data_IF_449732538668
#
_entry.id   IF_449732538668
#
_cell.length_a   1.000
_cell.length_b   1.000
_cell.length_c   1.000
_cell.angle_alpha   90.00
_cell.angle_beta   90.00
_cell.angle_gamma   90.00
#
_symmetry.space_group_name_H-M   'P 1'
#
loop_
_entity.id
_entity.type
_entity.pdbx_description
1 polymer ?
#
# COMPACT_ATOMS: atom_id res chain seq x y z
N UNK A 1 13.28 -1.32 19.45
CA UNK A 1 12.83 -2.33 19.26
C UNK A 1 14.07 -2.67 17.92
N UNK A 2 15.11 -3.35 18.14
CA UNK A 2 16.26 -3.45 17.39
C UNK A 2 15.99 -4.53 16.73
N UNK A 3 14.87 -4.97 15.51
CA UNK A 3 14.03 -6.08 14.28
C UNK A 3 15.19 -6.79 13.78
N UNK A 4 16.54 -5.90 13.93
CA UNK A 4 18.40 -6.76 13.16
C UNK A 4 18.94 -6.90 14.11
N UNK A 5 19.42 -7.81 13.47
CA UNK A 5 20.75 -9.21 13.87
C UNK A 5 21.68 -7.99 13.96
N UNK A 6 22.56 -7.41 14.85
CA UNK A 6 23.75 -7.20 15.40
C UNK A 6 24.86 -7.28 14.24
N UNK A 7 25.07 -8.36 14.39
CA UNK A 7 25.80 -9.21 13.22
C UNK A 7 26.08 -9.11 11.69
N UNK A 8 25.01 -8.54 11.80
CA UNK A 8 23.91 -8.94 10.03
C UNK A 8 24.99 -7.72 9.07
N UNK A 9 25.81 -8.44 8.28
CA UNK A 9 27.03 -7.98 7.10
C UNK A 9 26.26 -7.63 6.09
N UNK A 10 25.02 -7.71 5.60
CA UNK A 10 24.45 -6.39 4.63
C UNK A 10 23.52 -6.19 4.85
N UNK A 11 23.37 -4.69 4.63
CA UNK A 11 22.12 -4.07 5.05
C UNK A 11 20.75 -4.02 4.63
N UNK A 12 20.85 -5.27 3.27
CA UNK A 12 19.24 -5.37 3.07
C UNK A 12 18.95 -6.63 3.68
N UNK A 13 17.80 -6.84 3.00
CA UNK A 13 16.34 -7.25 4.16
C UNK A 13 16.20 -8.84 3.37
N UNK A 14 15.89 -8.51 1.96
CA UNK A 14 15.55 -9.93 1.08
C UNK A 14 16.88 -10.25 0.42
N UNK A 15 17.42 -11.66 0.85
CA UNK A 15 18.34 -12.09 0.40
C UNK A 15 17.88 -13.58 -0.43
N UNK A 16 18.87 -14.00 -1.60
CA UNK A 16 18.91 -15.10 -2.23
C UNK A 16 19.52 -16.17 -1.25
N UNK A 17 18.48 -16.93 -1.06
CA UNK A 17 18.34 -18.60 -0.07
C UNK A 17 19.25 -19.59 -0.81
N UNK A 18 19.20 -20.79 -0.01
CA UNK A 18 19.45 -22.00 -1.37
C UNK A 18 21.01 -22.36 -0.73
N UNK A 19 21.91 -23.03 -2.06
CA UNK A 19 22.88 -23.27 -2.21
C UNK A 19 23.91 -22.83 -3.57
N UNK A 20 22.95 -22.05 -4.54
CA UNK A 20 23.64 -21.80 -5.63
C UNK A 20 24.39 -20.64 -5.50
N UNK A 21 25.47 -20.67 -6.45
CA UNK A 21 26.42 -19.48 -6.45
C UNK A 21 26.41 -17.94 -5.95
N UNK A 22 24.75 -17.78 -5.94
CA UNK A 22 23.99 -16.27 -6.06
C UNK A 22 23.66 -16.02 -4.68
N UNK A 23 24.23 -17.34 -3.66
CA UNK A 23 23.22 -17.06 -2.07
C UNK A 23 23.83 -15.92 -1.43
N UNK A 24 23.10 -15.10 -0.60
CA UNK A 24 23.50 -14.34 0.07
C UNK A 24 23.39 -12.39 -0.63
N UNK A 25 23.06 -13.17 -2.16
CA UNK A 25 22.83 -11.68 -2.82
C UNK A 25 21.55 -10.71 -2.26
N UNK A 26 21.53 -9.30 -2.92
CA UNK A 26 19.94 -9.26 -3.24
C UNK A 26 19.37 -9.96 -3.67
N UNK A 27 18.05 -9.90 -3.25
CA UNK A 27 16.78 -10.87 -4.44
C UNK A 27 16.60 -9.44 -5.20
N UNK A 28 16.93 -10.04 -6.68
CA UNK A 28 16.40 -8.86 -7.68
C UNK A 28 14.72 -9.39 -8.11
N UNK A 29 14.20 -8.23 -8.96
CA UNK A 29 12.79 -8.25 -9.13
C UNK A 29 12.45 -9.19 -9.77
N UNK A 30 13.43 -9.97 -10.81
CA UNK A 30 13.00 -10.97 -11.27
C UNK A 30 13.24 -12.50 -10.80
N UNK A 31 13.83 -12.22 -9.97
CA UNK A 31 13.80 -13.60 -8.67
C UNK A 31 12.47 -13.45 -7.68
N UNK A 32 11.89 -12.23 -6.98
CA UNK A 32 10.50 -12.20 -6.78
C UNK A 32 9.17 -12.06 -7.73
N UNK A 33 9.51 -12.25 -8.78
CA UNK A 33 8.26 -12.46 -10.11
C UNK A 33 8.24 -13.87 -10.10
N UNK A 34 9.69 -14.83 -10.02
CA UNK A 34 9.44 -16.60 -10.17
C UNK A 34 9.43 -16.57 -8.96
N UNK A 35 9.50 -16.35 -7.96
CA UNK A 35 9.35 -16.87 -6.34
C UNK A 35 7.76 -16.53 -6.67
N UNK A 36 7.28 -15.65 -6.55
CA UNK A 36 5.56 -15.12 -6.21
C UNK A 36 4.55 -16.23 -7.91
N UNK A 37 5.23 -16.45 -8.93
CA UNK A 37 4.81 -17.11 -9.55
C UNK A 37 4.55 -18.43 -9.37
N UNK A 38 5.88 -19.24 -9.02
CA UNK A 38 5.56 -20.55 -8.02
C UNK A 38 4.54 -20.33 -7.01
N UNK A 39 4.33 -19.23 -6.03
CA UNK A 39 3.42 -19.76 -5.25
C UNK A 39 2.13 -19.54 -5.69
N UNK A 40 1.76 -18.63 -6.88
CA UNK A 40 0.25 -18.99 -7.43
C UNK A 40 0.17 -19.79 -7.93
N UNK A 41 1.16 -20.61 -8.33
CA UNK A 41 0.60 -22.32 -9.04
C UNK A 41 0.77 -23.11 -7.91
N UNK A 42 1.28 -23.28 -6.75
CA UNK A 42 0.91 -23.91 -5.51
C UNK A 42 -0.23 -23.36 -4.93
N UNK A 43 -1.22 -22.43 -4.79
CA UNK A 43 -2.15 -21.69 -4.83
C UNK A 43 -3.35 -22.26 -5.69
N UNK A 44 -3.03 -22.58 -6.29
CA UNK A 44 -4.24 -23.36 -7.78
C UNK A 44 -4.41 -21.58 -8.16
N UNK A 45 -3.70 -20.51 -8.53
CA UNK A 45 -3.95 -18.94 -9.54
C UNK A 45 -3.03 -18.74 -10.73
N UNK A 46 -4.10 -19.55 -12.01
CA UNK A 46 -3.79 -19.43 -13.21
C UNK A 46 -3.68 -17.97 -13.86
N UNK A 47 -4.27 -16.79 -13.37
CA UNK A 47 -4.80 -15.83 -14.24
C UNK A 47 -2.90 -15.19 -14.44
N UNK A 48 -3.00 -15.24 -15.53
CA UNK A 48 -1.82 -14.01 -16.09
C UNK A 48 -1.53 -13.18 -15.72
N UNK A 49 -2.17 -11.98 -15.28
CA UNK A 49 -2.63 -10.85 -14.76
C UNK A 49 -2.34 -10.87 -13.35
N UNK A 50 -1.71 -11.61 -13.11
CA UNK A 50 -1.79 -12.04 -11.17
C UNK A 50 -0.26 -11.60 -11.04
N UNK A 51 -0.09 -10.34 -10.88
CA UNK A 51 1.39 -10.22 -10.51
C UNK A 51 1.84 -9.24 -9.07
N UNK A 52 2.37 -9.67 -8.37
CA UNK A 52 3.11 -8.79 -7.30
C UNK A 52 2.41 -7.35 -6.91
N UNK A 53 2.46 -6.93 -8.05
CA UNK A 53 1.80 -5.62 -8.07
C UNK A 53 0.20 -5.76 -7.85
N UNK A 54 -0.74 -6.78 -8.01
CA UNK A 54 -1.95 -6.99 -8.00
C UNK A 54 -2.27 -7.28 -6.61
N UNK A 55 -1.26 -7.60 -5.55
CA UNK A 55 -1.33 -7.62 -4.45
C UNK A 55 -1.32 -6.82 -3.78
N UNK A 56 -0.96 -5.59 -4.22
CA UNK A 56 -0.27 -3.97 -4.09
C UNK A 56 -1.99 -3.15 -4.10
N UNK A 57 -2.88 -3.82 -5.36
CA UNK A 57 -3.98 -3.34 -5.90
C UNK A 57 -4.82 -3.83 -4.64
N UNK A 58 -4.64 -5.24 -4.49
CA UNK A 58 -5.81 -5.81 -3.56
C UNK A 58 -5.94 -5.34 -2.16
N UNK A 59 -4.62 -5.09 -1.85
CA UNK A 59 -4.45 -4.47 -0.44
C UNK A 59 -4.76 -2.80 -0.54
N UNK A 60 -4.45 -1.75 -1.59
CA UNK A 60 -5.37 -0.67 -1.74
C UNK A 60 -6.95 -0.95 -1.36
N UNK A 61 -7.19 -1.76 -2.32
CA UNK A 61 -8.67 -1.65 -2.53
C UNK A 61 -9.88 -2.21 -0.82
N UNK A 62 -9.09 -2.93 -0.11
CA UNK A 62 -9.09 -3.99 1.02
C UNK A 62 -9.06 -2.59 2.51
N UNK A 63 -8.02 -1.50 2.17
CA UNK A 63 -7.94 -0.34 2.86
C UNK A 63 -9.29 0.23 2.59
N UNK A 64 -9.49 1.08 1.37
CA UNK A 64 -10.16 2.09 1.07
C UNK A 64 -11.84 1.43 1.68
N UNK A 65 -12.07 0.17 1.19
CA UNK A 65 -13.17 -0.29 1.66
C UNK A 65 -13.36 -0.53 2.72
N UNK A 66 -12.34 -0.15 3.76
CA UNK A 66 -12.35 -0.58 5.11
C UNK A 66 -12.45 0.72 6.04
N UNK A 67 -13.00 2.17 4.92
CA UNK A 67 -12.36 3.23 5.44
C UNK A 67 -11.36 4.27 5.89
N UNK A 68 -10.70 3.88 5.32
CA UNK A 68 -9.14 4.76 5.12
C UNK A 68 -9.35 5.78 4.10
N UNK A 69 -9.10 6.47 4.72
CA UNK A 69 -9.09 8.26 4.16
C UNK A 69 -8.29 8.26 3.12
N UNK A 70 -8.40 8.88 1.91
CA UNK A 70 -7.77 8.63 0.77
C UNK A 70 -6.57 9.21 0.50
N UNK A 71 -6.26 10.69 1.61
CA UNK A 71 -4.97 11.04 1.84
C UNK A 71 -3.83 9.36 2.61
N UNK A 72 -4.75 9.55 3.71
CA UNK A 72 -3.63 8.42 4.57
C UNK A 72 -3.66 6.91 3.32
N UNK A 73 -4.49 6.63 3.07
CA UNK A 73 -3.99 5.48 1.51
C UNK A 73 -2.85 5.75 0.77
N UNK A 74 -3.57 7.12 0.37
CA UNK A 74 -1.95 7.79 -0.76
C UNK A 74 -0.41 7.76 -0.15
N UNK A 75 -0.20 8.20 1.30
CA UNK A 75 0.55 8.21 1.91
C UNK A 75 1.16 6.87 2.63
N UNK A 76 0.48 5.98 2.49
CA UNK A 76 0.85 4.37 3.06
C UNK A 76 1.26 3.75 1.54
N UNK A 77 0.98 4.13 0.28
CA UNK A 77 1.07 3.67 -0.60
C UNK A 77 2.69 4.02 -1.14
N UNK A 78 3.13 5.29 -0.88
CA UNK A 78 4.16 6.53 -1.36
C UNK A 78 4.21 6.43 -2.54
N UNK A 79 2.83 7.46 -2.91
CA UNK A 79 2.59 8.08 -4.50
C UNK A 79 3.68 9.45 -4.05
N UNK A 80 3.95 9.73 -5.20
CA UNK A 80 4.95 10.47 -5.26
C UNK A 80 4.52 11.76 -5.79
N UNK A 81 3.52 11.64 -6.81
CA UNK A 81 2.35 12.82 -7.66
C UNK A 81 1.32 12.60 -7.17
N UNK A 82 0.38 13.64 -6.58
CA UNK A 82 -1.23 13.67 -6.78
C UNK A 82 -1.56 13.52 -8.17
N UNK A 83 -1.28 13.48 -9.03
CA UNK A 83 -1.84 13.79 -10.61
C UNK A 83 -2.73 12.57 -10.60
N UNK A 84 -3.08 12.01 -10.13
CA UNK A 84 -4.50 11.10 -9.90
C UNK A 84 -4.97 11.32 -8.75
N UNK A 85 -5.04 12.81 -8.25
CA UNK A 85 -6.00 13.08 -6.96
C UNK A 85 -6.83 14.16 -7.20
N UNK A 86 -6.70 14.72 -8.88
CA UNK A 86 -7.97 15.42 -9.58
C UNK A 86 -9.17 14.55 -10.14
N UNK A 87 -9.06 12.96 -10.03
CA UNK A 87 -10.23 12.55 -10.67
C UNK A 87 -11.41 12.04 -9.42
N UNK A 88 -10.75 12.23 -8.07
CA UNK A 88 -11.88 11.76 -6.91
C UNK A 88 -12.08 13.42 -6.43
N UNK A 89 -11.80 14.48 -6.91
CA UNK A 89 -12.75 15.72 -6.94
C UNK A 89 -14.29 15.57 -7.68
N UNK A 90 -14.38 14.53 -8.60
CA UNK A 90 -15.78 13.84 -8.85
C UNK A 90 -16.14 12.90 -8.24
N UNK A 91 -17.88 13.33 -7.79
CA UNK A 91 -18.34 12.08 -7.40
C UNK A 91 -18.58 12.19 -5.92
N UNK A 92 -19.39 12.86 -5.64
CA UNK A 92 -20.62 12.18 -4.40
C UNK A 92 -20.05 11.30 -3.49
N UNK A 93 -19.53 11.52 -2.51
CA UNK A 93 -19.64 10.27 -1.29
C UNK A 93 -20.26 11.23 -0.39
N UNK A 94 -21.02 10.37 0.44
CA UNK A 94 -21.76 10.81 1.23
C UNK A 94 -21.08 11.23 2.42
N UNK A 95 -19.93 10.51 2.61
CA UNK A 95 -19.32 10.74 4.00
C UNK A 95 -18.37 12.24 3.46
N UNK A 96 -17.96 12.43 3.18
CA UNK A 96 -17.25 13.88 2.49
C UNK A 96 -18.04 15.22 2.61
N UNK A 97 -20.07 14.32 2.10
CA UNK A 97 -20.82 15.93 2.28
C UNK A 97 -20.85 15.99 3.91
N UNK A 98 -21.06 14.75 4.43
CA UNK A 98 -21.54 14.70 6.53
C UNK A 98 -20.07 14.99 6.62
N UNK A 99 -18.78 15.26 6.63
CA UNK A 99 -18.06 15.80 7.03
C UNK A 99 -17.78 16.68 6.48
N UNK A 100 -17.98 17.49 5.70
CA UNK A 100 -18.14 18.79 5.39
C UNK A 100 -19.11 19.45 6.53
N UNK A 101 -20.43 19.02 6.39
CA UNK A 101 -21.49 19.59 7.54
C UNK A 101 -21.22 20.02 8.74
N UNK A 102 -20.61 18.86 9.48
CA UNK A 102 -20.18 18.63 10.92
C UNK A 102 -19.00 19.58 10.91
N UNK A 103 -17.96 20.18 10.02
CA UNK A 103 -16.61 20.92 10.20
C UNK A 103 -17.90 22.18 10.47
N UNK A 104 -18.61 22.42 9.12
CA UNK A 104 -19.64 23.74 9.01
C UNK A 104 -20.07 24.18 10.35
N UNK A 105 -20.98 22.60 11.53
CA UNK A 105 -21.46 23.10 12.01
C UNK A 105 -20.67 23.58 13.77
N UNK A 106 -19.19 23.19 13.47
CA UNK A 106 -18.62 23.35 14.53
C UNK A 106 -17.55 25.03 14.46
N UNK A 107 -17.79 25.16 13.36
CA UNK A 107 -17.40 26.70 12.90
C UNK A 107 -18.59 27.61 13.18
N UNK A 108 -19.56 27.49 12.79
CA UNK A 108 -21.01 27.80 13.06
C UNK A 108 -21.51 27.96 14.64
N UNK A 109 -21.06 26.92 15.38
CA UNK A 109 -20.94 27.55 17.08
C UNK A 109 -19.31 28.05 17.77
N UNK A 110 -18.93 27.79 17.17
CA UNK A 110 -17.39 28.38 17.45
C UNK A 110 -17.62 30.18 17.49
N UNK A 111 -18.64 30.80 16.81
CA UNK A 111 -18.64 32.18 16.28
C UNK A 111 -19.94 32.82 16.86
N UNK A 112 -20.51 32.03 17.77
CA UNK A 112 -21.93 32.56 18.40
C UNK A 112 -21.60 32.56 20.14
N UNK A 113 -20.19 32.08 20.30
CA UNK A 113 -19.55 32.37 21.66
C UNK A 113 -18.61 33.19 21.84
N UNK A 114 -18.40 34.38 21.36
CA UNK A 114 -17.60 35.44 20.76
C UNK A 114 -18.34 36.71 21.13
#
# INVERSE_FOLDING_TARGET
MRERPADAESRLVFLIGGRGTRRLEALSYDGLVRMFSRACTRAGIREPWVTPHALRHTHATSMWEGGMRELTLQKRLGHASPESTRMYTRVSDPAVVADYHKALDQLGRSGADA
#
